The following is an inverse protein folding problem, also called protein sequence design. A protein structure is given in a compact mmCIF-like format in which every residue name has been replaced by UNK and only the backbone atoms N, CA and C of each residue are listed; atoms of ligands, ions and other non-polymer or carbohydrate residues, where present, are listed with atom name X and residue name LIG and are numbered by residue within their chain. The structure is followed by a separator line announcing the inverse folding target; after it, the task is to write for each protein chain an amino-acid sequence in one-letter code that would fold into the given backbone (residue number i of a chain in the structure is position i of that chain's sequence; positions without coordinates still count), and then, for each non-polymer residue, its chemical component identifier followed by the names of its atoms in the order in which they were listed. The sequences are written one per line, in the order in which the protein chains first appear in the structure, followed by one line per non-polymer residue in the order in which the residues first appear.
data_IF_804511268797
#
_entry.id   IF_804511268797
#
_cell.length_a   1.000
_cell.length_b   1.000
_cell.length_c   1.000
_cell.angle_alpha   90.00
_cell.angle_beta   90.00
_cell.angle_gamma   90.00
#
_symmetry.space_group_name_H-M   'P 1'
#
loop_
_entity.id
_entity.type
_entity.pdbx_description
1 polymer ?
#
# COMPACT_ATOMS: atom_id res chain seq x y z
N UNK A 1 22.52 -10.05 -6.35
CA UNK A 1 20.48 -10.41 -5.72
C UNK A 1 20.16 -11.37 -6.49
N UNK A 2 19.86 -12.53 -5.92
CA UNK A 2 18.69 -13.53 -6.98
C UNK A 2 17.62 -13.13 -5.94
N UNK A 3 16.19 -12.28 -6.66
CA UNK A 3 14.85 -12.14 -6.03
C UNK A 3 13.88 -12.73 -6.49
N UNK A 4 13.03 -13.22 -5.82
CA UNK A 4 11.99 -14.43 -5.80
C UNK A 4 10.68 -13.75 -7.40
N UNK A 5 10.44 -14.26 -8.02
CA UNK A 5 9.25 -13.65 -8.79
C UNK A 5 8.40 -12.75 -7.51
N UNK A 6 7.63 -12.01 -8.44
CA UNK A 6 6.63 -11.15 -7.78
C UNK A 6 5.50 -11.74 -7.85
N UNK A 7 5.03 -12.68 -7.17
CA UNK A 7 3.63 -13.36 -7.06
C UNK A 7 2.35 -12.51 -7.79
N UNK A 8 2.09 -11.34 -7.29
CA UNK A 8 1.19 -10.90 -7.56
C UNK A 8 1.54 -9.60 -8.96
N UNK A 9 2.63 -9.47 -9.16
CA UNK A 9 2.96 -8.36 -10.39
C UNK A 9 2.91 -9.49 -11.82
N UNK A 10 3.21 -10.90 -11.56
CA UNK A 10 3.40 -12.06 -12.58
C UNK A 10 2.12 -12.04 -12.93
N UNK A 11 0.77 -12.02 -12.06
CA UNK A 11 -0.06 -12.35 -12.47
C UNK A 11 -1.12 -11.22 -13.06
N UNK A 12 -0.94 -9.88 -12.22
CA UNK A 12 -1.22 -8.72 -13.22
C UNK A 12 -0.93 -7.99 -14.83
N UNK A 13 0.68 -8.58 -14.93
CA UNK A 13 0.91 -8.79 -16.25
C UNK A 13 0.58 -9.24 -17.00
N UNK A 14 0.29 -10.27 -16.75
CA UNK A 14 -0.75 -11.50 -17.47
C UNK A 14 -1.24 -11.13 -18.11
N UNK A 15 -2.78 -10.55 -17.13
CA UNK A 15 -4.18 -10.73 -17.24
C UNK A 15 -4.88 -9.23 -17.19
N UNK A 16 -4.47 -8.31 -16.36
CA UNK A 16 -4.73 -7.07 -16.46
C UNK A 16 -4.99 -6.55 -17.48
N UNK A 17 -4.26 -6.29 -17.95
CA UNK A 17 -4.60 -5.38 -19.84
C UNK A 17 -5.92 -6.37 -20.79
N UNK A 18 -6.16 -6.86 -20.48
CA UNK A 18 -7.26 -7.66 -21.28
C UNK A 18 -8.84 -8.10 -20.64
N UNK A 19 -8.51 -7.52 -19.04
CA UNK A 19 -9.65 -7.73 -18.48
C UNK A 19 -10.81 -6.48 -18.77
N UNK A 20 -12.31 -7.25 -19.22
CA UNK A 20 -13.26 -6.45 -19.23
C UNK A 20 -14.10 -6.02 -17.66
N UNK A 21 -13.81 -6.44 -16.26
CA UNK A 21 -13.91 -5.87 -15.24
C UNK A 21 -13.11 -6.26 -14.30
N UNK A 22 -12.07 -5.33 -13.90
CA UNK A 22 -10.46 -5.17 -13.24
C UNK A 22 -11.30 -4.49 -11.96
N UNK A 23 -11.89 -5.87 -11.15
CA UNK A 23 -12.02 -5.96 -9.65
C UNK A 23 -10.51 -6.24 -9.04
N UNK A 24 -9.30 -6.31 -9.36
CA UNK A 24 -8.18 -6.42 -8.74
C UNK A 24 -7.05 -5.56 -8.15
N UNK A 25 -7.59 -4.24 -8.80
CA UNK A 25 -6.88 -2.53 -8.74
C UNK A 25 -7.09 -2.42 -6.98
N UNK A 26 -5.90 -2.12 -6.48
CA UNK A 26 -5.82 -1.90 -5.42
C UNK A 26 -5.53 -0.32 -5.28
N UNK A 27 -5.83 0.60 -5.82
CA UNK A 27 -5.98 1.98 -5.63
C UNK A 27 -7.44 2.84 -5.57
N UNK A 28 -7.58 3.76 -5.05
CA UNK A 28 -8.86 4.12 -5.02
C UNK A 28 -9.00 4.63 -6.87
N UNK A 29 -10.00 4.86 -7.36
CA UNK A 29 -10.43 5.34 -8.44
C UNK A 29 -9.88 6.44 -8.89
N UNK A 30 -9.01 5.92 -10.11
CA UNK A 30 -8.05 7.31 -9.70
C UNK A 30 -8.36 8.27 -10.82
N UNK A 31 -8.30 9.23 -11.00
CA UNK A 31 -8.64 11.11 -11.34
C UNK A 31 -7.84 11.39 -12.30
N UNK A 32 -8.41 12.13 -13.36
CA UNK A 32 -7.78 12.63 -14.56
C UNK A 32 -7.32 13.83 -14.23
N UNK A 33 -5.94 14.34 -14.77
CA UNK A 33 -6.44 15.21 -14.14
C UNK A 33 -7.07 16.33 -14.17
N UNK A 34 -7.64 16.61 -15.25
CA UNK A 34 -9.05 17.72 -14.82
C UNK A 34 -10.08 17.79 -14.06
N UNK A 35 -10.49 16.09 -13.44
CA UNK A 35 -10.88 15.74 -12.61
C UNK A 35 -10.27 16.34 -10.57
N UNK A 36 -8.92 16.31 -11.19
CA UNK A 36 -8.27 16.94 -9.97
C UNK A 36 -8.35 18.33 -10.04
N UNK A 37 -8.23 19.25 -11.01
CA UNK A 37 -8.09 20.79 -11.29
C UNK A 37 -10.16 20.63 -10.55
N UNK A 38 -10.65 20.02 -11.18
CA UNK A 38 -11.99 20.16 -10.98
C UNK A 38 -12.35 20.46 -9.51
N UNK A 39 -11.09 19.14 -8.50
CA UNK A 39 -12.12 18.85 -7.36
C UNK A 39 -11.15 19.70 -6.63
N UNK A 40 -10.12 20.06 -7.24
CA UNK A 40 -9.24 20.92 -6.24
C UNK A 40 -9.70 22.86 -6.09
N UNK A 41 -10.46 23.48 -7.39
CA UNK A 41 -10.54 23.99 -7.67
C UNK A 41 -9.71 25.40 -8.58
N UNK A 42 -7.92 24.32 -8.58
CA UNK A 42 -6.67 25.38 -8.86
C UNK A 42 -7.07 25.75 -10.48
N UNK A 43 -6.80 26.44 -10.86
CA UNK A 43 -6.70 26.75 -12.05
C UNK A 43 -5.81 26.43 -13.65
N UNK A 44 -6.31 24.86 -13.88
CA UNK A 44 -5.45 24.27 -15.03
C UNK A 44 -4.82 25.09 -16.11
N UNK A 45 -5.55 26.28 -16.73
CA UNK A 45 -4.46 26.97 -17.57
C UNK A 45 -3.68 27.80 -17.35
N UNK A 46 -3.56 28.61 -16.20
CA UNK A 46 -2.97 28.99 -15.37
C UNK A 46 -1.70 28.30 -14.90
N UNK A 47 -1.97 26.80 -14.46
CA UNK A 47 -1.16 25.95 -14.49
C UNK A 47 -0.32 25.32 -15.52
N UNK A 48 -0.71 25.23 -16.38
CA UNK A 48 -0.30 24.77 -17.97
C UNK A 48 1.01 25.64 -18.21
N UNK A 49 -0.09 26.48 -18.50
CA UNK A 49 1.14 27.56 -18.94
C UNK A 49 2.44 28.00 -18.45
N UNK A 50 2.44 28.15 -16.91
CA UNK A 50 3.39 28.43 -15.75
C UNK A 50 4.50 26.90 -16.50
N UNK A 51 3.76 25.60 -16.15
CA UNK A 51 4.48 24.97 -16.25
C UNK A 51 5.33 24.39 -17.92
N UNK A 52 4.39 24.80 -18.45
CA UNK A 52 5.11 24.37 -20.36
C UNK A 52 6.19 26.06 -20.41
N UNK A 53 6.60 26.79 -19.24
CA UNK A 53 7.13 28.17 -20.12
C UNK A 53 8.64 27.13 -18.93
N UNK A 54 8.32 26.46 -17.93
CA UNK A 54 9.93 25.75 -17.61
C UNK A 54 10.84 25.12 -18.66
N UNK A 55 11.94 25.51 -18.37
CA UNK A 55 12.65 24.68 -19.00
C UNK A 55 13.22 22.98 -17.93
N UNK A 56 13.14 22.08 -18.98
CA UNK A 56 12.88 20.91 -18.37
C UNK A 56 14.56 20.26 -18.07
N UNK A 57 14.58 20.81 -17.32
CA UNK A 57 16.26 20.35 -16.06
C UNK A 57 15.76 19.52 -15.07
N UNK A 58 17.09 18.76 -14.34
CA UNK A 58 16.16 18.28 -12.90
C UNK A 58 15.53 18.99 -12.22
N UNK A 59 14.73 18.48 -11.44
CA UNK A 59 13.96 19.55 -10.46
C UNK A 59 14.26 19.74 -8.94
N UNK A 60 13.77 19.92 -8.23
CA UNK A 60 14.78 20.19 -6.67
C UNK A 60 15.14 18.47 -6.54
N UNK A 61 16.67 18.46 -5.57
CA UNK A 61 17.12 17.51 -5.87
C UNK A 61 16.35 15.99 -4.42
N UNK A 62 16.06 17.23 -3.92
CA UNK A 62 14.98 16.56 -2.16
C UNK A 62 13.99 16.57 -2.47
N UNK A 63 12.83 17.28 -3.89
CA UNK A 63 11.83 17.39 -3.98
C UNK A 63 11.04 18.81 -3.35
N UNK A 64 10.38 19.70 -3.97
CA UNK A 64 10.06 21.13 -3.68
C UNK A 64 9.33 20.89 -2.23
N UNK A 65 9.56 22.25 -1.90
CA UNK A 65 9.17 22.27 -0.26
C UNK A 65 7.86 22.13 -0.50
N UNK A 66 7.12 22.67 -1.13
CA UNK A 66 5.41 22.57 -1.20
C UNK A 66 5.12 21.49 -0.91
N UNK A 67 5.95 20.20 -2.03
CA UNK A 67 5.55 18.59 -1.79
C UNK A 67 6.04 18.27 -0.55
N UNK A 68 7.13 18.05 0.14
CA UNK A 68 7.66 17.90 1.49
C UNK A 68 6.67 18.25 2.39
N UNK A 69 6.46 19.56 2.32
CA UNK A 69 6.07 20.40 3.45
C UNK A 69 4.11 19.81 3.35
N UNK A 70 3.74 19.77 2.28
CA UNK A 70 2.63 18.64 2.07
C UNK A 70 2.53 17.19 2.76
N UNK A 71 3.40 16.72 2.13
CA UNK A 71 3.62 15.15 2.87
C UNK A 71 3.83 15.38 4.88
N UNK A 72 4.43 16.38 4.87
CA UNK A 72 5.05 16.60 6.27
C UNK A 72 3.32 16.60 7.14
N UNK A 73 2.39 17.22 6.32
CA UNK A 73 0.93 17.28 7.52
C UNK A 73 0.01 15.98 7.29
N UNK A 74 0.58 15.24 6.78
CA UNK A 74 -0.10 13.63 7.11
C UNK A 74 0.55 13.29 8.21
N UNK A 75 1.42 13.71 9.16
CA UNK A 75 1.70 13.46 10.57
C UNK A 75 1.64 13.88 11.24
N UNK A 76 2.22 14.02 12.37
CA UNK A 76 2.06 14.68 13.70
C UNK A 76 3.16 15.66 13.81
N UNK A 77 3.93 14.73 13.75
CA UNK A 77 5.42 15.11 14.06
C UNK A 77 6.51 15.06 13.57
N UNK A 78 6.37 14.87 12.31
CA UNK A 78 7.55 14.50 10.84
C UNK A 78 7.50 15.73 10.34
N UNK A 79 8.70 16.59 10.16
CA UNK A 79 8.84 17.80 9.49
C UNK A 79 9.28 17.29 7.78
N UNK A 80 9.26 18.81 6.83
CA UNK A 80 9.50 18.35 5.81
C UNK A 80 10.73 17.62 5.11
N UNK A 81 11.99 17.99 6.19
CA UNK A 81 13.72 17.69 6.29
C UNK A 81 13.43 16.65 6.73
N UNK A 82 12.74 16.35 7.37
CA UNK A 82 12.38 14.46 7.56
C UNK A 82 11.35 13.43 6.53
N UNK A 83 11.36 13.84 5.37
CA UNK A 83 10.66 13.23 4.13
C UNK A 83 11.83 12.68 3.15
N UNK A 84 11.75 11.63 2.46
CA UNK A 84 12.42 11.53 1.23
C UNK A 84 11.86 10.59 0.25
N UNK A 85 11.69 11.70 -0.63
CA UNK A 85 11.00 11.33 -1.72
C UNK A 85 11.55 9.83 -2.96
N UNK A 86 10.65 9.33 -3.46
CA UNK A 86 10.98 8.12 -4.12
C UNK A 86 10.18 7.80 -5.37
N UNK A 87 10.53 6.99 -5.99
CA UNK A 87 9.39 6.80 -7.39
C UNK A 87 8.15 5.46 -6.51
N UNK A 88 7.16 6.26 -5.89
CA UNK A 88 6.53 5.73 -5.50
C UNK A 88 6.79 4.57 -4.55
N UNK A 89 5.64 3.91 -3.32
CA UNK A 89 5.89 3.30 -2.16
C UNK A 89 6.75 1.92 -2.53
N UNK A 90 6.82 1.53 -3.70
CA UNK A 90 8.01 0.32 -4.15
C UNK A 90 9.54 1.02 -3.79
N UNK A 91 9.18 1.65 -4.79
CA UNK A 91 11.23 2.65 -4.80
C UNK A 91 11.34 2.82 -3.11
N UNK A 92 10.33 3.23 -2.03
CA UNK A 92 10.41 3.62 -1.27
C UNK A 92 10.95 2.70 -0.20
N UNK A 93 10.32 1.06 -0.59
CA UNK A 93 10.52 -0.26 0.44
C UNK A 93 11.88 -0.42 0.00
N UNK A 94 12.40 -0.56 -1.55
CA UNK A 94 13.61 -1.09 -1.84
C UNK A 94 14.59 -0.32 -1.03
N UNK A 95 14.43 0.90 -1.05
CA UNK A 95 15.14 1.73 -0.64
C UNK A 95 15.67 1.89 1.09
N UNK A 96 14.70 1.31 1.73
CA UNK A 96 14.94 1.14 3.21
C UNK A 96 15.42 -0.06 3.33
N UNK A 97 15.02 -1.05 2.67
CA UNK A 97 15.96 -2.26 2.68
C UNK A 97 17.83 -2.16 2.17
N UNK A 98 17.56 -1.54 1.19
CA UNK A 98 19.17 -1.60 0.61
C UNK A 98 19.98 -1.02 1.07
N UNK A 99 19.68 -0.02 1.71
CA UNK A 99 20.45 1.00 2.84
C UNK A 99 20.40 0.46 4.60
N UNK A 100 19.37 -0.41 4.67
CA UNK A 100 19.92 -0.39 6.36
C UNK A 100 20.23 -2.58 6.37
N UNK A 101 19.54 -3.05 5.28
CA UNK A 101 19.69 -4.28 5.72
C UNK A 101 20.83 -4.93 4.79
N UNK A 102 21.42 -5.98 5.69
CA UNK A 102 23.10 -6.78 4.95
C UNK A 102 22.80 -8.21 4.97
N UNK A 103 23.15 -8.60 4.37
CA UNK A 103 23.19 -10.11 4.63
C UNK A 103 23.49 -10.77 5.98
N UNK A 104 22.50 -11.38 6.46
CA UNK A 104 22.81 -12.04 8.31
C UNK A 104 22.10 -11.18 8.90
N UNK A 105 21.67 -10.15 8.58
CA UNK A 105 20.76 -9.35 9.57
C UNK A 105 19.35 -10.08 10.12
N UNK A 106 18.58 -10.19 11.28
CA UNK A 106 17.42 -10.65 11.47
C UNK A 106 16.58 -9.58 11.09
N UNK A 107 15.82 -9.75 10.09
CA UNK A 107 14.25 -9.23 10.00
C UNK A 107 13.31 -10.18 10.80
N UNK A 108 12.03 -9.26 10.71
CA UNK A 108 10.32 -9.86 11.10
C UNK A 108 10.07 -9.14 10.35
N UNK A 109 9.08 -10.17 9.48
CA UNK A 109 8.01 -9.57 8.27
C UNK A 109 6.79 -10.45 8.43
N UNK A 110 5.66 -9.78 7.96
CA UNK A 110 4.04 -10.20 8.59
C UNK A 110 3.43 -10.62 6.81
N UNK A 111 2.51 -11.61 7.03
CA UNK A 111 2.00 -12.61 6.09
C UNK A 111 0.48 -12.74 6.31
N UNK A 112 -0.71 -12.50 5.33
CA UNK A 112 -0.61 -12.03 4.17
C UNK A 112 0.16 -10.14 4.44
N UNK A 113 1.48 -10.01 2.75
CA UNK A 113 1.62 -8.45 2.80
C UNK A 113 2.42 -8.28 1.64
N UNK A 114 2.49 -6.97 0.80
CA UNK A 114 3.23 -6.84 -0.32
C UNK A 114 4.29 -7.63 -0.08
N UNK A 115 4.82 -8.50 -1.22
CA UNK A 115 6.00 -9.15 -1.01
C UNK A 115 7.56 -8.65 -1.04
N UNK A 116 7.01 -6.72 -0.75
CA UNK A 116 8.45 -6.22 -0.99
C UNK A 116 9.43 -6.56 0.66
N UNK A 117 8.27 -6.41 1.53
CA UNK A 117 8.89 -6.54 2.88
C UNK A 117 8.97 -7.95 3.23
N UNK A 118 9.26 -8.86 2.46
CA UNK A 118 9.69 -9.88 2.83
C UNK A 118 10.80 -10.55 1.90
N UNK A 119 10.62 -10.64 0.44
CA UNK A 119 11.36 -10.97 -1.02
C UNK A 119 12.26 -9.60 -0.59
N UNK A 120 12.84 -8.67 -0.62
CA UNK A 120 13.81 -7.92 -0.96
C UNK A 120 14.82 -8.11 0.83
N UNK A 121 14.88 -8.23 1.77
CA UNK A 121 15.67 -8.54 2.16
C UNK A 121 15.74 -10.06 2.77
N UNK A 122 15.11 -10.99 2.07
CA UNK A 122 15.86 -12.43 2.05
C UNK A 122 16.66 -12.25 0.87
N UNK A 123 16.35 -11.57 -0.41
CA UNK A 123 17.14 -11.67 -2.25
C UNK A 123 18.68 -10.47 -1.29
N UNK A 124 18.81 -10.01 -0.34
CA UNK A 124 19.97 -9.27 -0.08
C UNK A 124 20.79 -10.30 1.50
N UNK A 125 20.21 -11.28 1.55
CA UNK A 125 20.57 -12.79 2.03
C UNK A 125 20.80 -12.45 4.00
N UNK A 126 19.28 -11.54 3.96
CA UNK A 126 18.82 -11.54 5.54
C UNK A 126 18.27 -13.07 6.07
N UNK A 127 18.04 -13.29 7.59
CA UNK A 127 17.68 -13.90 8.18
C UNK A 127 16.39 -13.41 7.80
N UNK A 128 15.35 -14.07 7.05
CA UNK A 128 13.57 -13.05 7.53
C UNK A 128 13.19 -14.08 7.83
N UNK A 129 12.19 -14.20 9.38
CA UNK A 129 11.38 -14.42 9.83
C UNK A 129 9.97 -14.13 9.38
N UNK A 130 9.10 -14.93 9.64
CA UNK A 130 7.79 -14.27 9.19
C UNK A 130 6.39 -14.78 9.77
N UNK A 131 5.93 -13.88 10.33
CA UNK A 131 4.64 -14.06 11.14
C UNK A 131 3.56 -14.14 10.38
N UNK A 132 3.03 -15.42 10.79
CA UNK A 132 2.03 -15.16 9.56
C UNK A 132 0.47 -14.97 10.77
N UNK A 133 -0.49 -13.81 10.13
CA UNK A 133 -1.73 -13.32 10.35
C UNK A 133 -2.39 -13.71 10.15
N UNK A 134 -3.65 -14.28 10.60
CA UNK A 134 -4.68 -15.11 11.15
C UNK A 134 -5.90 -14.45 10.73
N UNK A 135 -6.78 -15.48 10.05
CA UNK A 135 -7.86 -14.73 10.00
C UNK A 135 -9.35 -14.67 11.53
N UNK A 136 -8.63 -15.60 12.53
CA UNK A 136 -9.44 -15.70 13.58
C UNK A 136 -9.14 -14.94 14.60
N UNK A 137 -7.81 -13.79 14.06
CA UNK A 137 -7.33 -12.73 15.37
C UNK A 137 -7.75 -11.27 13.84
N UNK A 138 -8.42 -11.51 13.23
CA UNK A 138 -8.58 -10.72 12.65
C UNK A 138 -7.53 -9.62 11.38
N UNK A 139 -6.85 -11.00 11.49
CA UNK A 139 -5.44 -10.27 10.58
C UNK A 139 -4.59 -9.69 11.51
N UNK A 140 -4.86 -9.59 12.80
CA UNK A 140 -3.83 -8.94 13.34
C UNK A 140 -2.79 -9.31 14.05
N UNK A 141 -1.69 -8.67 14.34
CA UNK A 141 -0.21 -9.16 14.75
C UNK A 141 -0.48 -9.91 16.03
N UNK A 142 -0.09 -11.15 16.27
CA UNK A 142 0.03 -11.45 18.02
C UNK A 142 1.38 -11.20 18.84
N UNK A 143 0.97 -10.48 19.42
CA UNK A 143 2.21 -10.12 20.05
C UNK A 143 3.31 -10.86 21.02
N UNK A 144 2.41 -12.56 21.17
CA UNK A 144 3.35 -13.56 22.18
C UNK A 144 4.10 -14.28 20.66
N UNK A 145 3.29 -14.58 19.11
CA UNK A 145 4.49 -14.73 18.35
C UNK A 145 5.42 -13.67 18.00
N UNK A 146 4.63 -12.51 18.02
CA UNK A 146 6.07 -11.51 17.66
C UNK A 146 6.79 -11.62 18.53
N UNK A 147 7.16 -11.52 19.86
CA UNK A 147 7.96 -11.87 20.84
C UNK A 147 9.01 -13.30 20.75
N UNK A 148 8.30 -14.12 20.29
CA UNK A 148 9.00 -15.27 20.05
C UNK A 148 9.99 -15.67 18.85
N UNK A 149 9.71 -14.48 17.92
CA UNK A 149 10.54 -14.22 16.77
C UNK A 149 11.42 -12.95 16.78
N UNK A 150 11.04 -12.27 17.24
CA UNK A 150 12.25 -11.35 17.52
C UNK A 150 13.29 -11.53 18.71
N UNK A 151 14.52 -11.39 18.15
CA UNK A 151 15.58 -11.69 18.56
C UNK A 151 17.18 -10.36 19.56
N UNK A 152 17.86 -10.44 19.98
CA UNK A 152 18.65 -9.27 19.83
C UNK A 152 19.93 -8.88 18.58
N UNK A 153 19.35 -9.91 17.91
CA UNK A 153 20.05 -9.86 16.83
C UNK A 153 19.01 -9.25 15.53
N UNK A 154 17.65 -9.00 15.77
CA UNK A 154 16.99 -8.48 14.98
C UNK A 154 16.96 -6.67 14.41
N UNK A 155 16.92 -6.67 13.15
CA UNK A 155 17.45 -5.23 12.75
C UNK A 155 16.20 -4.81 12.75
N UNK A 156 15.14 -5.01 11.93
CA UNK A 156 13.80 -4.58 11.77
C UNK A 156 12.80 -5.67 11.75
N UNK A 157 11.52 -4.90 11.97
CA UNK A 157 10.48 -5.30 12.12
C UNK A 157 9.41 -4.67 11.29
N UNK A 158 9.01 -5.34 9.86
CA UNK A 158 7.93 -4.96 8.89
C UNK A 158 6.55 -5.13 8.94
N UNK A 159 5.76 -3.84 8.99
CA UNK A 159 4.16 -4.24 9.29
C UNK A 159 3.57 -3.67 8.03
N UNK A 160 2.43 -4.04 7.54
CA UNK A 160 1.67 -3.07 6.66
C UNK A 160 0.27 -2.81 7.75
N UNK A 161 -0.21 -1.30 7.73
CA UNK A 161 -0.55 -0.44 8.57
C UNK A 161 -1.54 0.42 7.67
N UNK A 162 -2.77 0.44 7.73
CA UNK A 162 -3.39 -0.23 7.16
C UNK A 162 -3.51 -1.39 6.37
N UNK A 163 -4.16 -2.52 6.55
CA UNK A 163 -4.20 -3.50 5.19
C UNK A 163 -5.91 -3.63 5.04
N UNK A 164 -6.52 -5.19 5.30
CA UNK A 164 -7.80 -4.85 5.28
C UNK A 164 -8.18 -4.62 7.06
N UNK A 165 -6.99 -5.19 7.79
CA UNK A 165 -6.79 -5.04 9.07
C UNK A 165 -6.91 -3.66 9.40
N UNK A 166 -7.13 -3.21 10.65
CA UNK A 166 -6.46 -1.43 11.23
C UNK A 166 -6.08 -2.08 12.71
N UNK A 167 -4.38 -1.89 13.24
CA UNK A 167 -4.07 -2.22 13.76
C UNK A 167 -4.61 -0.69 15.08
N UNK A 168 -4.39 -1.01 16.19
CA UNK A 168 -4.65 0.12 17.32
C UNK A 168 -3.72 1.11 17.79
N UNK A 169 -3.80 2.09 17.94
CA UNK A 169 -2.45 2.78 18.52
C UNK A 169 -1.80 2.43 19.85
N UNK A 170 -3.16 1.33 20.60
CA UNK A 170 -2.30 0.51 21.84
C UNK A 170 -1.69 -0.65 21.13
N UNK A 171 -1.94 -1.21 20.12
CA UNK A 171 -1.35 -2.44 19.34
C UNK A 171 0.37 -2.14 19.06
N UNK A 172 -0.36 -0.98 18.01
CA UNK A 172 1.17 -0.53 17.79
C UNK A 172 2.37 0.03 18.52
N UNK A 173 1.22 0.50 20.06
CA UNK A 173 2.25 1.00 21.06
C UNK A 173 3.60 -0.63 20.93
N UNK A 174 2.57 -1.39 21.57
CA UNK A 174 2.78 -2.51 22.08
C UNK A 174 3.87 -3.17 21.11
N UNK A 175 3.84 -3.23 19.81
CA UNK A 175 4.99 -3.46 19.10
C UNK A 175 6.24 -2.68 19.10
N UNK A 176 6.02 -1.43 19.26
CA UNK A 176 7.03 -0.25 19.53
C UNK A 176 7.98 -0.82 20.52
N UNK A 177 7.44 -1.02 21.77
CA UNK A 177 7.91 -1.53 23.19
C UNK A 177 9.17 -3.29 22.37
N UNK A 178 8.19 -4.05 22.03
CA UNK A 178 9.01 -4.91 21.48
C UNK A 178 10.16 -4.84 20.83
N UNK A 179 10.28 -3.81 19.59
CA UNK A 179 11.34 -3.04 18.79
C UNK A 179 12.27 -2.83 19.47
N UNK A 180 11.66 -1.34 20.48
CA UNK A 180 12.71 -0.91 21.20
C UNK A 180 13.43 -1.91 22.31
N UNK A 181 13.06 -2.36 22.73
CA UNK A 181 14.18 -3.95 23.71
C UNK A 181 15.37 -4.10 23.06
N UNK A 182 14.97 -4.53 21.96
CA UNK A 182 15.98 -4.97 20.92
C UNK A 182 16.50 -4.02 19.92
N UNK A 183 16.50 -2.69 20.09
CA UNK A 183 17.05 -1.26 19.51
C UNK A 183 16.51 -1.73 17.91
N UNK A 184 15.49 -2.37 17.66
CA UNK A 184 15.15 -2.76 15.89
C UNK A 184 14.51 -1.50 15.63
N UNK A 185 14.18 -1.18 14.13
CA UNK A 185 14.18 -0.29 13.37
C UNK A 185 12.41 -0.94 12.86
N UNK A 186 11.18 -0.19 12.70
CA UNK A 186 9.96 -0.77 11.90
C UNK A 186 9.49 0.04 10.94
N UNK A 187 9.61 -1.00 10.27
CA UNK A 187 9.34 -0.30 8.96
C UNK A 187 8.03 -0.55 8.56
N UNK A 188 6.69 0.63 8.67
CA UNK A 188 5.29 0.03 7.96
C UNK A 188 5.40 0.83 6.62
N UNK A 189 4.63 -0.30 6.21
CA UNK A 189 4.19 0.05 4.67
C UNK A 189 2.66 1.00 5.39
N UNK A 190 2.40 2.26 4.70
CA UNK A 190 1.25 3.01 5.09
C UNK A 190 0.49 3.45 4.23
N UNK A 191 0.61 3.13 3.26
CA UNK A 191 0.28 3.36 1.79
C UNK A 191 -1.78 3.54 1.92
N UNK A 192 -2.15 2.92 3.00
CA UNK A 192 -3.49 2.21 2.58
C UNK A 192 -3.91 3.94 3.94
N UNK A 193 -2.54 4.37 4.62
CA UNK A 193 -3.14 5.44 5.96
C UNK A 193 -4.63 6.33 5.71
N UNK A 194 -5.25 6.43 6.50
CA UNK A 194 -6.58 7.22 5.90
C UNK A 194 -7.68 6.94 5.49
N UNK A 195 -7.84 5.86 4.88
CA UNK A 195 -8.76 4.87 4.42
C UNK A 195 -9.45 4.06 5.25
N UNK A 196 -10.34 4.40 6.67
CA UNK A 196 -10.79 3.73 7.55
C UNK A 196 -12.43 3.86 6.84
N UNK A 197 -13.03 2.53 7.73
CA UNK A 197 -14.18 2.57 7.21
C UNK A 197 -15.72 3.39 8.40
N UNK A 198 -14.95 3.81 9.24
CA UNK A 198 -15.08 4.50 10.27
C UNK A 198 -14.19 5.87 10.44
N UNK A 199 -15.16 7.10 11.06
CA UNK A 199 -14.32 8.30 11.55
C UNK A 199 -12.99 8.26 12.49
N UNK A 200 -12.10 6.92 12.50
CA UNK A 200 -11.51 6.52 13.22
C UNK A 200 -9.43 7.39 12.94
N UNK A 201 -9.41 7.90 13.79
CA UNK A 201 -7.33 8.32 13.39
C UNK A 201 -6.56 7.43 13.00
N UNK A 202 -5.68 6.66 12.30
CA UNK A 202 -4.63 5.84 11.70
C UNK A 202 -3.83 6.66 12.14
N UNK A 203 -3.04 5.86 13.34
CA UNK A 203 -1.38 6.67 13.87
C UNK A 203 -0.32 5.75 12.68
N UNK A 204 0.52 6.48 12.57
CA UNK A 204 1.71 6.68 11.70
C UNK A 204 2.75 6.18 12.95
N UNK A 205 3.32 5.22 12.41
CA UNK A 205 4.69 4.55 13.34
C UNK A 205 5.92 5.99 13.69
N UNK A 206 5.88 6.41 12.99
CA UNK A 206 6.62 7.63 12.92
C UNK A 206 6.42 8.33 14.52
N UNK A 207 5.17 8.69 14.63
CA UNK A 207 4.59 9.57 15.55
C UNK A 207 4.78 9.25 16.86
N UNK A 208 4.82 7.28 16.98
CA UNK A 208 5.38 6.87 18.02
C UNK A 208 6.68 6.16 18.16
N UNK A 209 7.07 6.36 17.14
CA UNK A 209 8.48 5.49 17.48
C UNK A 209 9.69 6.32 16.73
N UNK A 210 10.82 6.43 17.48
CA UNK A 210 12.01 7.56 17.42
C UNK A 210 12.89 6.32 15.95
N UNK A 211 12.94 5.32 15.52
CA UNK A 211 13.39 4.34 14.81
C UNK A 211 12.08 3.97 13.93
N UNK A 212 11.11 4.20 14.22
CA UNK A 212 9.85 4.32 12.83
C UNK A 212 10.19 5.04 11.62
N UNK A 213 9.81 4.11 10.75
CA UNK A 213 10.05 4.19 9.43
C UNK A 213 8.61 3.86 8.60
N UNK A 214 7.87 5.06 8.16
CA UNK A 214 6.69 4.77 7.16
C UNK A 214 7.07 5.49 5.72
N UNK A 215 5.78 4.23 4.74
CA UNK A 215 6.21 4.30 3.71
C UNK A 215 5.20 4.79 3.30
N UNK A 216 5.02 5.72 2.01
CA UNK A 216 3.68 5.59 1.55
C UNK A 216 3.66 6.63 0.31
N UNK A 217 2.68 6.93 -0.22
CA UNK A 217 2.58 7.26 -2.00
C UNK A 217 1.01 8.19 -2.04
N UNK A 218 1.39 8.85 -3.55
CA UNK A 218 -0.23 9.47 -3.89
C UNK A 218 -0.45 8.08 -4.62
N UNK A 219 -0.46 7.00 -4.70
CA UNK A 219 -0.81 5.79 -5.32
C UNK A 219 -2.49 5.57 -5.34
N UNK A 220 -2.58 5.25 -3.66
CA UNK A 220 -3.46 4.40 -3.20
C UNK A 220 -4.70 5.11 -2.58
N UNK A 221 -3.95 6.11 -1.42
CA UNK A 221 -4.77 6.84 -0.90
C UNK A 221 -5.87 8.51 -1.71
N UNK A 222 -4.54 9.03 -2.58
CA UNK A 222 -5.20 10.01 -3.45
C UNK A 222 -5.28 10.17 -4.89
N UNK A 223 -5.20 8.78 -5.09
CA UNK A 223 -5.77 8.19 -6.67
C UNK A 223 -5.12 8.90 -7.69
N UNK A 224 -3.36 9.09 -7.45
CA UNK A 224 -2.37 9.15 -8.72
C UNK A 224 -1.38 8.35 -8.48
N UNK A 225 -1.73 6.92 -8.83
CA UNK A 225 -0.82 6.03 -9.32
C UNK A 225 -0.30 6.63 -10.04
N UNK A 226 -0.30 7.14 -11.60
CA UNK A 226 0.71 6.95 -12.73
C UNK A 226 1.45 8.38 -12.40
N UNK A 227 1.31 8.87 -11.16
CA UNK A 227 2.51 10.00 -10.91
C UNK A 227 3.51 9.33 -10.40
N UNK A 228 3.84 8.21 -9.94
CA UNK A 228 5.17 7.27 -9.38
C UNK A 228 5.78 8.30 -8.33
N UNK A 229 4.91 8.60 -7.59
CA UNK A 229 5.08 9.71 -6.32
C UNK A 229 5.16 8.55 -5.16
N UNK A 230 6.03 8.44 -4.43
CA UNK A 230 5.94 8.03 -2.69
C UNK A 230 6.94 8.65 -1.72
N UNK A 231 6.86 7.93 -1.04
CA UNK A 231 8.12 8.54 0.15
C UNK A 231 8.49 7.84 1.38
N UNK A 232 9.74 8.24 1.75
CA UNK A 232 10.23 7.91 3.29
C UNK A 232 9.88 8.73 4.30
N UNK A 233 8.97 8.58 5.43
CA UNK A 233 9.23 9.78 6.26
C UNK A 233 9.70 9.24 7.95
N UNK A 234 10.74 9.54 8.38
CA UNK A 234 11.62 8.81 9.97
C UNK A 234 12.20 10.24 10.46
N UNK A 235 12.18 9.78 11.65
CA UNK A 235 13.00 11.43 12.29
C UNK A 235 14.33 10.63 12.81
N UNK A 236 15.14 9.43 12.33
CA UNK A 236 16.53 9.03 12.19
C UNK A 236 17.38 9.53 11.00
N UNK A 237 17.94 10.58 11.73
CA UNK A 237 19.03 11.16 10.59
C UNK A 237 20.07 10.11 10.12
N UNK A 238 20.26 9.36 10.70
CA UNK A 238 21.27 8.83 10.12
C UNK A 238 20.61 7.45 9.01
N UNK A 239 19.16 6.98 9.06
CA UNK A 239 18.52 6.24 8.07
C UNK A 239 18.02 7.19 6.70
N UNK A 240 17.68 8.65 7.11
CA UNK A 240 17.56 9.79 6.10
C UNK A 240 18.92 9.46 4.77
N UNK A 241 20.33 9.63 5.70
CA UNK A 241 21.23 10.06 4.72
C UNK A 241 21.52 8.69 4.41
N UNK A 242 21.42 7.28 4.35
CA UNK A 242 21.56 6.56 4.11
C UNK A 242 20.51 6.30 2.82
N UNK A 243 19.21 6.94 3.36
CA UNK A 243 18.36 6.91 2.00
C UNK A 243 18.66 7.69 1.03
N UNK A 244 19.16 8.93 1.11
CA UNK A 244 19.23 10.26 0.39
C UNK A 244 20.73 9.21 -0.75
N UNK A 245 21.69 8.58 0.18
CA UNK A 245 23.14 8.30 -0.40
C UNK A 245 22.54 6.92 -1.77
N UNK A 246 21.93 6.37 -1.30
CA UNK A 246 21.21 5.31 -1.94
C UNK A 246 19.94 5.20 -3.17
N UNK A 247 19.29 6.63 -3.12
CA UNK A 247 18.41 7.34 -3.89
C UNK A 247 19.47 7.59 -4.92
N UNK A 248 20.43 8.30 -5.37
CA UNK A 248 21.21 8.55 -5.88
C UNK A 248 22.18 8.05 -6.96
N UNK A 249 21.75 6.76 -6.73
CA UNK A 249 22.50 5.42 -7.82
C UNK A 249 21.15 5.01 -8.56
N UNK A 250 20.00 5.64 -8.12
CA UNK A 250 18.66 5.09 -9.38
C UNK A 250 17.60 6.39 -9.39
N UNK A 251 17.64 7.23 -8.86
CA UNK A 251 16.32 8.14 -8.46
C UNK A 251 17.05 9.39 -9.32
N UNK A 252 18.04 10.05 -8.38
CA UNK A 252 18.62 11.72 -8.21
C UNK A 252 17.58 12.32 -7.72
N UNK A 253 16.45 12.92 -8.84
CA UNK A 253 15.51 13.68 -8.34
C UNK A 253 14.00 13.00 -8.81
N UNK A 254 12.42 13.63 -8.45
CA UNK A 254 11.67 12.95 -9.00
C UNK A 254 11.47 14.14 -10.24
N UNK A 255 10.55 13.72 -11.04
CA UNK A 255 10.14 14.19 -12.11
C UNK A 255 9.37 15.74 -11.64
N UNK A 256 9.63 16.79 -12.40
CA UNK A 256 8.80 18.14 -11.87
C UNK A 256 7.16 17.87 -12.40
N UNK A 257 6.97 17.53 -12.87
CA UNK A 257 5.32 17.56 -13.41
C UNK A 257 5.04 16.65 -12.33
N UNK A 258 5.28 15.52 -12.25
CA UNK A 258 4.98 14.61 -10.59
C UNK A 258 4.87 15.53 -9.30
N UNK A 259 5.99 16.28 -9.23
CA UNK A 259 5.67 16.71 -7.89
C UNK A 259 4.97 18.17 -7.86
N UNK A 260 4.58 18.66 -9.08
CA UNK A 260 3.85 20.00 -8.91
C UNK A 260 2.55 19.13 -8.44
N UNK A 261 2.01 18.32 -9.28
CA UNK A 261 0.77 17.80 -9.71
C UNK A 261 0.81 17.08 -8.11
N UNK A 262 1.31 16.52 -7.38
CA UNK A 262 1.31 15.83 -6.03
C UNK A 262 1.08 17.29 -5.10
N UNK A 263 2.29 18.21 -5.24
CA UNK A 263 1.55 19.30 -4.48
C UNK A 263 0.73 20.08 -4.51
N UNK A 264 -0.08 20.16 -5.77
CA UNK A 264 -1.63 20.21 -5.48
C UNK A 264 -2.73 19.71 -5.16
N UNK A 265 -2.28 18.59 -5.20
CA UNK A 265 -3.46 17.08 -4.22
C UNK A 265 -3.24 17.07 -2.50
N UNK A 266 -1.80 17.60 -2.39
CA UNK A 266 -1.49 17.77 -0.77
C UNK A 266 -1.53 18.61 -0.37
N UNK A 267 -2.07 19.95 -1.16
CA UNK A 267 -2.64 21.38 -1.00
C UNK A 267 -4.16 21.19 -0.06
N UNK A 268 -4.85 20.86 -1.21
CA UNK A 268 -6.32 19.88 -0.80
C UNK A 268 -6.25 18.51 -0.18
N UNK A 269 -5.79 18.12 0.40
CA UNK A 269 -5.66 16.76 1.11
C UNK A 269 -6.64 16.14 1.53
N UNK A 270 -7.38 17.16 2.19
CA UNK A 270 -8.84 17.04 2.74
C UNK A 270 -10.17 16.95 1.90
N UNK A 271 -10.13 16.88 0.80
CA UNK A 271 -11.13 17.11 -0.44
C UNK A 271 -10.64 15.49 -0.93
N UNK A 272 -9.35 16.00 -1.17
CA UNK A 272 -8.84 14.02 -2.13
C UNK A 272 -9.55 12.78 -0.77
N UNK A 273 -8.93 13.38 0.33
CA UNK A 273 -9.26 12.09 1.10
C UNK A 273 -10.87 12.05 1.44
N UNK A 274 -11.39 13.38 1.44
CA UNK A 274 -13.11 12.80 1.76
C UNK A 274 -13.89 12.26 0.23
N UNK A 275 -13.51 12.40 -0.79
CA UNK A 275 -13.67 11.91 -1.72
C UNK A 275 -13.29 10.07 -1.47
N UNK A 276 -12.28 10.03 -1.36
CA UNK A 276 -11.70 8.15 -1.58
C UNK A 276 -12.18 7.94 -0.01
N UNK A 277 -12.44 8.09 0.69
CA UNK A 277 -13.02 7.45 1.60
C UNK A 277 -14.16 7.56 1.89
N UNK A 278 -15.05 8.27 0.90
CA UNK A 278 -16.37 7.96 0.24
C UNK A 278 -16.46 6.85 -0.50
N UNK A 279 -15.72 6.92 -1.42
CA UNK A 279 -15.78 5.83 -2.26
C UNK A 279 -15.19 4.51 -1.72
N UNK A 280 -14.29 4.46 -0.85
CA UNK A 280 -13.93 3.25 -0.05
C UNK A 280 -15.15 2.42 0.62
N UNK A 281 -15.92 3.56 1.13
CA UNK A 281 -17.02 3.07 2.26
C UNK A 281 -18.37 2.89 1.43
N UNK A 282 -18.76 2.99 0.45
CA UNK A 282 -19.78 2.88 -0.57
C UNK A 282 -19.95 1.42 -0.77
N UNK A 283 -18.32 1.44 -1.64
CA UNK A 283 -17.91 0.47 -2.74
C UNK A 283 -17.82 -0.76 -1.15
N UNK A 284 -17.45 -0.75 -0.48
CA UNK A 284 -17.33 -2.29 0.98
C UNK A 284 -18.19 -2.27 1.11
N UNK A 285 -19.53 -1.38 1.24
CA UNK A 285 -21.10 -2.21 1.64
C UNK A 285 -21.95 -2.71 0.26
N UNK A 286 -21.44 -2.53 -0.75
CA UNK A 286 -21.94 -3.44 -1.92
C UNK A 286 -21.15 -4.46 -2.03
N UNK A 287 -19.74 -4.69 -1.54
CA UNK A 287 -18.98 -6.05 -1.36
C UNK A 287 -19.73 -6.72 -0.10
N UNK A 288 -19.83 -6.19 0.72
CA UNK A 288 -20.39 -6.62 2.23
C UNK A 288 -21.55 -7.42 1.78
N UNK A 289 -23.12 -6.40 1.05
CA UNK A 289 -23.58 -7.23 0.47
C UNK A 289 -24.15 -8.29 -0.21
N UNK A 290 -22.83 -8.05 -1.56
CA UNK A 290 -22.91 -9.28 -2.19
C UNK A 290 -22.38 -10.24 -1.63
N UNK A 291 -21.23 -10.86 -0.66
CA UNK A 291 -21.04 -11.65 0.50
C UNK A 291 -22.33 -12.06 0.95
N UNK A 292 -23.17 -11.41 1.71
CA UNK A 292 -24.50 -11.97 2.20
C UNK A 292 -25.32 -12.75 1.30
N UNK A 293 -25.69 -12.09 -0.08
CA UNK A 293 -26.61 -12.65 -1.17
C UNK A 293 -25.60 -13.88 -1.81
N UNK A 294 -24.10 -14.05 -1.51
CA UNK A 294 -23.55 -15.30 -2.00
C UNK A 294 -22.97 -16.69 -0.91
N UNK A 295 -23.77 -17.38 -0.47
CA UNK A 295 -23.17 -17.99 0.81
C UNK A 295 -22.02 -19.15 0.46
N UNK A 296 -21.61 -19.04 -0.59
CA UNK A 296 -20.05 -20.08 -0.87
C UNK A 296 -18.78 -19.22 -0.47
N UNK A 297 -19.37 -17.57 -0.49
CA UNK A 297 -17.92 -16.86 -0.10
C UNK A 297 -18.25 -16.33 0.82
N UNK A 298 -17.29 -16.26 2.06
CA UNK A 298 -16.75 -15.48 3.10
C UNK A 298 -15.59 -14.45 3.12
N UNK A 299 -15.91 -13.53 3.85
CA UNK A 299 -14.53 -12.92 4.41
C UNK A 299 -14.63 -12.33 5.92
N UNK A 300 -13.88 -11.76 6.39
CA UNK A 300 -13.42 -10.95 7.13
C UNK A 300 -13.54 -9.61 6.90
N UNK A 301 -14.35 -8.52 7.41
CA UNK A 301 -15.00 -7.70 6.70
C UNK A 301 -13.99 -6.59 6.92
N UNK A 302 -13.18 -6.07 6.06
CA UNK A 302 -11.99 -4.50 6.49
C UNK A 302 -12.39 -3.68 7.11
N UNK A 303 -11.47 -2.61 7.87
CA UNK A 303 -11.87 -1.92 8.58
C UNK A 303 -10.85 -1.13 8.25
N UNK A 304 -10.23 -0.82 7.29
CA UNK A 304 -9.38 -0.02 6.42
C UNK A 304 -8.88 -0.32 4.87
N UNK A 305 -8.46 0.27 4.32
CA UNK A 305 -7.50 0.08 3.26
C UNK A 305 -8.86 -0.40 2.00
N UNK A 306 -8.35 -0.97 0.75
CA UNK A 306 -9.11 -0.84 -0.54
C UNK A 306 -9.29 -2.09 -1.15
N UNK A 307 -8.81 -2.98 -0.31
CA UNK A 307 -8.68 -4.58 -0.82
C UNK A 307 -9.34 -5.58 0.52
N UNK A 308 -10.13 -6.79 0.35
CA UNK A 308 -10.29 -7.50 0.78
C UNK A 308 -9.72 -8.58 0.40
N UNK A 309 -9.71 -10.27 1.43
CA UNK A 309 -9.22 -11.19 0.67
C UNK A 309 -11.08 -12.30 1.01
N UNK A 310 -11.53 -12.42 0.14
CA UNK A 310 -12.37 -13.14 0.23
C UNK A 310 -12.45 -14.92 -0.38
N UNK A 311 -12.98 -15.44 0.45
CA UNK A 311 -12.36 -17.45 0.32
C UNK A 311 -13.83 -17.51 -0.07
N UNK A 312 -13.94 -18.56 -0.77
CA UNK A 312 -14.52 -19.61 -0.85
C UNK A 312 -14.59 -21.43 -1.00
N UNK A 313 -15.81 -21.90 -0.92
CA UNK A 313 -15.55 -23.49 -0.66
C UNK A 313 -16.13 -24.15 -1.49
N UNK A 314 -15.57 -23.55 -2.66
CA UNK A 314 -15.22 -24.68 -3.66
C UNK A 314 -14.22 -25.29 -3.50
N UNK A 315 -13.92 -26.60 -4.60
CA UNK A 315 -12.92 -27.52 -4.37
C UNK A 315 -11.79 -26.67 -5.32
N UNK A 316 -11.83 -25.83 -5.91
CA UNK A 316 -10.48 -25.34 -6.67
C UNK A 316 -9.60 -24.30 -5.98
N UNK A 317 -8.17 -24.90 -6.22
CA UNK A 317 -7.25 -23.97 -6.25
C UNK A 317 -7.37 -22.38 -6.82
N UNK A 318 -6.51 -21.63 -5.81
CA UNK A 318 -6.89 -20.40 -6.28
C UNK A 318 -6.46 -19.89 -7.31
N UNK A 319 -5.74 -20.28 -8.22
CA UNK A 319 -4.75 -19.80 -9.26
C UNK A 319 -5.97 -20.19 -10.91
N UNK A 320 -6.06 -21.55 -10.31
CA UNK A 320 -7.27 -22.05 -11.51
C UNK A 320 -8.79 -20.96 -11.10
N UNK A 321 -9.14 -20.88 -10.13
CA UNK A 321 -10.48 -20.98 -9.98
C UNK A 321 -10.17 -18.62 -10.89
N UNK A 322 -9.24 -18.19 -10.58
CA UNK A 322 -9.64 -17.19 -10.80
C UNK A 322 -8.71 -16.81 -12.58
N UNK A 323 -8.26 -17.45 -12.83
CA UNK A 323 -7.92 -18.26 -14.36
C UNK A 323 -8.83 -18.44 -14.78
N UNK A 324 -9.85 -19.16 -14.49
CA UNK A 324 -11.50 -19.93 -15.16
C UNK A 324 -12.27 -18.55 -15.15
N UNK A 325 -12.19 -17.96 -14.34
CA UNK A 325 -13.52 -17.00 -14.19
C UNK A 325 -13.07 -15.77 -15.01
N UNK A 326 -11.86 -15.22 -15.17
CA UNK A 326 -11.10 -14.62 -16.20
C UNK A 326 -11.84 -14.55 -17.59
N UNK A 327 -11.40 -16.11 -17.87
CA UNK A 327 -11.27 -16.43 -19.46
C UNK A 327 -12.85 -16.75 -19.48
N UNK A 328 -13.94 -17.11 -18.64
CA UNK A 328 -15.30 -17.09 -18.96
C UNK A 328 -16.12 -16.09 -19.08
N UNK A 329 -15.64 -14.60 -18.01
CA UNK A 329 -16.43 -13.42 -17.31
C UNK A 329 -15.85 -12.46 -17.93
N UNK A 330 -14.18 -12.53 -18.04
CA UNK A 330 -13.74 -11.27 -17.84
C UNK A 330 -13.37 -10.72 -16.75
N UNK A 331 -13.91 -11.15 -15.81
CA UNK A 331 -13.70 -10.62 -14.08
C UNK A 331 -12.18 -11.29 -13.82
N UNK A 332 -11.69 -9.90 -13.08
CA UNK A 332 -10.27 -9.94 -13.23
C UNK A 332 -9.89 -9.35 -11.18
N UNK A 333 -9.85 -10.69 -10.46
CA UNK A 333 -9.02 -10.55 -9.39
C UNK A 333 -7.89 -11.60 -9.30
N UNK A 334 -7.05 -11.04 -7.71
CA UNK A 334 -6.18 -11.61 -7.39
C UNK A 334 -6.13 -13.32 -6.89
N UNK A 335 -5.41 -14.29 -7.04
CA UNK A 335 -5.08 -15.25 -6.85
C UNK A 335 -4.92 -15.30 -5.27
N UNK A 336 -5.76 -16.20 -4.20
CA UNK A 336 -5.15 -15.78 -2.85
C UNK A 336 -3.87 -16.28 -2.38
N UNK A 337 -3.27 -17.03 -3.61
CA UNK A 337 -2.17 -18.05 -3.35
C UNK A 337 -1.51 -16.99 -3.54
N UNK A 338 -0.99 -15.97 -4.17
CA UNK A 338 -0.15 -14.81 -3.98
C UNK A 338 0.54 -14.58 -3.31
N UNK A 339 -0.27 -14.44 -1.86
CA UNK A 339 -0.64 -14.24 -0.14
C UNK A 339 -0.09 -15.44 0.36
N UNK A 340 -0.06 -17.02 -0.26
CA UNK A 340 -0.34 -18.17 0.85
C UNK A 340 -1.56 -18.34 1.46
N UNK A 341 -2.66 -17.21 0.87
CA UNK A 341 -4.27 -17.78 1.17
C UNK A 341 -4.72 -18.84 0.22
N UNK A 342 -4.53 -20.12 0.32
CA UNK A 342 -5.47 -20.56 -0.24
C UNK A 342 -6.90 -20.57 -0.66
N UNK A 343 -7.86 -21.28 -1.44
CA UNK A 343 -8.84 -21.24 -1.36
C UNK A 343 -9.67 -19.99 -1.43
N UNK A 344 -9.12 -18.32 -2.08
CA UNK A 344 -9.31 -17.37 -1.76
C UNK A 344 -8.96 -16.42 -3.14
N UNK A 345 -9.42 -15.47 -3.16
CA UNK A 345 -8.85 -13.98 -4.21
C UNK A 345 -9.40 -13.01 -3.44
N UNK A 346 -7.79 -12.09 -3.58
CA UNK A 346 -8.20 -10.76 -3.52
C UNK A 346 -9.26 -9.94 -4.38
N UNK A 347 -10.02 -9.12 -3.92
CA UNK A 347 -10.70 -8.18 -4.20
C UNK A 347 -10.71 -7.33 -4.08
N UNK A 348 -10.21 -6.20 -4.88
CA UNK A 348 -10.19 -4.36 -4.78
C UNK A 348 -11.09 -4.02 -5.19
N UNK A 349 -11.74 -3.02 -3.74
CA UNK A 349 -13.56 -2.75 -3.91
C UNK A 349 -13.39 -1.02 -3.98
N UNK A 350 -12.00 -0.67 -4.50
CA UNK A 350 -12.17 0.97 -4.19
C UNK A 350 -12.24 1.46 -5.64
N UNK A 351 -12.75 0.31 -6.85
CA UNK A 351 -12.16 1.00 -8.24
C UNK A 351 -13.93 1.76 -8.45
N UNK A 352 -14.24 1.68 -10.11
CA UNK A 352 -15.54 2.91 -10.37
C UNK A 352 -17.05 1.98 -9.69
N UNK A 353 -17.67 2.05 -9.08
CA UNK A 353 -18.72 1.24 -9.00
C UNK A 353 -19.51 0.58 -9.47
N UNK A 354 -19.41 0.78 -11.11
CA UNK A 354 -20.31 -0.17 -11.66
C UNK A 354 -18.89 -1.31 -12.46
N UNK A 355 -17.94 -1.20 -12.35
CA UNK A 355 -17.02 -2.09 -12.33
C UNK A 355 -16.96 -2.93 -11.08
N UNK A 356 -17.27 -2.30 -10.17
CA UNK A 356 -17.53 -3.76 -9.00
C UNK A 356 -17.97 -4.18 -9.21
N UNK A 357 -19.84 -3.23 -9.72
CA UNK A 357 -21.23 -4.20 -9.87
C UNK A 357 -21.01 -5.21 -10.74
N UNK A 358 -19.98 -4.95 -12.08
CA UNK A 358 -20.32 -5.93 -12.81
C UNK A 358 -19.98 -7.24 -12.71
N UNK A 359 -18.18 -6.40 -12.38
CA UNK A 359 -17.40 -7.67 -11.75
C UNK A 359 -17.89 -8.91 -10.55
N UNK A 360 -18.39 -8.45 -10.08
CA UNK A 360 -18.94 -9.10 -8.77
C UNK A 360 -20.26 -9.91 -9.35
N UNK A 361 -21.02 -9.54 -9.98
CA UNK A 361 -22.06 -10.22 -10.97
C UNK A 361 -21.35 -11.06 -11.69
N UNK A 362 -20.33 -10.61 -12.12
CA UNK A 362 -19.43 -11.80 -13.04
C UNK A 362 -18.74 -13.05 -12.38
N UNK A 363 -18.26 -12.69 -11.42
CA UNK A 363 -18.00 -14.00 -10.27
C UNK A 363 -18.97 -14.64 -9.70
N UNK A 364 -20.43 -14.13 -9.74
CA UNK A 364 -21.50 -14.70 -9.10
C UNK A 364 -22.17 -16.12 -10.00
N UNK A 365 -21.87 -15.17 -11.52
CA UNK A 365 -21.73 -16.13 -12.93
C UNK A 365 -21.13 -17.43 -12.64
N UNK A 366 -20.06 -17.50 -12.93
CA UNK A 366 -18.79 -18.35 -12.72
C UNK A 366 -19.04 -19.17 -11.99
N UNK A 367 -19.35 -18.90 -10.35
CA UNK A 367 -19.23 -19.45 -9.32
C UNK A 367 -20.92 -20.36 -9.51
N UNK A 368 -21.73 -20.11 -10.15
CA UNK A 368 -22.61 -21.16 -10.59
C UNK A 368 -22.67 -21.99 -11.92
N UNK A 369 -21.58 -22.14 -11.73
CA UNK A 369 -21.00 -22.97 -13.22
C UNK A 369 -20.49 -24.28 -12.26
N UNK A 370 -20.10 -23.98 -11.20
CA UNK A 370 -19.02 -25.25 -10.13
C UNK A 370 -20.02 -25.82 -9.22
#
# INVERSE_FOLDING_TARGET
MNIKPFAVEEWMNEYEVGALYNIAETCVDSVSLDELFELTGENKEDFLKDFCAQRLTYGDIWGSEALRSGISKLYHTIKADEVVLTHGAAGANHHVFCSLISAGDRVVSIMPTYQQLYSIPEAIGADVAIMHLKQENDYLPDLNELKSLVTPETKMICINNPTGALMSKELLGSIVEIARGVGAYILCDEVYRHLTQEDEWCESIVDLYEKGISVSSMSKVFSLAGLRMGWIATHDEAARKAFLSHRDYNLISCGMFDDAIASIALRHSDVMLKRNQRIVRENLAILDDWIKENPHFFYTKPKAGTTALVYYDFDIPSYEFCKRMYHETGAFVTPGDCFEQPHSMRVGYACDVNTLRDGLAAVTKFAATL
#
